data_IF_139680643151
#
_entry.id   IF_139680643151
#
_cell.length_a   1.000
_cell.length_b   1.000
_cell.length_c   1.000
_cell.angle_alpha   90.00
_cell.angle_beta   90.00
_cell.angle_gamma   90.00
#
_symmetry.space_group_name_H-M   'P 1'
#
loop_
_entity.id
_entity.type
_entity.pdbx_description
1 polymer ?
#
# COMPACT_ATOMS: atom_id res chain seq x y z
N UNK A 1 47.80 19.75 23.80
CA UNK A 1 47.27 20.39 23.12
C UNK A 1 45.87 20.29 23.30
N UNK A 2 44.97 21.11 23.78
CA UNK A 2 43.93 20.96 23.97
C UNK A 2 43.07 21.21 22.51
N UNK A 3 42.05 20.02 22.52
CA UNK A 3 41.28 19.62 21.28
C UNK A 3 40.56 21.42 20.99
N UNK A 4 40.69 21.55 19.24
CA UNK A 4 40.03 22.54 19.40
C UNK A 4 37.86 22.67 19.14
N UNK A 5 37.66 23.25 19.58
CA UNK A 5 36.15 23.23 20.02
C UNK A 5 35.07 23.20 18.12
N UNK A 6 34.18 22.94 18.24
CA UNK A 6 33.65 23.21 17.52
C UNK A 6 32.78 24.33 17.03
N UNK A 7 32.09 25.51 15.89
CA UNK A 7 31.95 26.23 15.86
C UNK A 7 30.71 26.54 16.50
N UNK A 8 29.58 25.53 16.86
CA UNK A 8 28.85 25.78 17.80
C UNK A 8 28.37 25.71 19.30
N UNK A 9 29.68 25.02 19.70
CA UNK A 9 30.14 25.15 20.87
C UNK A 9 30.78 26.19 21.23
N UNK A 10 31.50 26.66 20.64
CA UNK A 10 32.04 28.29 20.80
C UNK A 10 31.06 29.32 21.08
N UNK A 11 29.43 29.42 19.95
CA UNK A 11 28.62 30.10 20.40
C UNK A 11 27.90 29.63 21.65
N UNK A 12 27.92 28.48 22.43
CA UNK A 12 26.95 28.03 23.30
C UNK A 12 28.10 28.70 24.66
N UNK A 13 29.00 28.89 24.46
CA UNK A 13 29.79 29.37 25.25
C UNK A 13 30.00 30.92 25.46
N UNK A 14 30.03 31.67 24.11
CA UNK A 14 29.95 32.59 24.45
C UNK A 14 28.73 33.24 24.85
N UNK A 15 27.37 32.66 24.95
CA UNK A 15 26.06 32.66 25.06
C UNK A 15 25.97 32.65 26.67
N UNK A 16 26.60 31.71 27.14
CA UNK A 16 27.00 31.52 28.25
C UNK A 16 27.41 32.67 29.61
N UNK A 17 28.94 33.19 28.71
CA UNK A 17 29.48 34.32 29.30
C UNK A 17 28.23 35.85 29.36
N UNK A 18 27.69 35.91 27.76
CA UNK A 18 26.94 36.97 28.13
C UNK A 18 25.43 36.90 29.00
N UNK A 19 25.20 36.06 29.39
CA UNK A 19 24.29 35.41 30.25
C UNK A 19 24.12 35.61 31.51
N UNK A 20 25.65 35.32 31.80
CA UNK A 20 26.29 35.62 33.63
C UNK A 20 26.69 37.04 33.55
N UNK A 21 27.30 37.78 32.32
CA UNK A 21 27.61 38.97 32.87
C UNK A 21 26.02 39.59 32.82
N UNK A 22 25.41 39.25 32.49
CA UNK A 22 23.87 40.24 32.47
C UNK A 22 23.50 39.85 34.31
N UNK A 23 23.57 38.75 34.93
CA UNK A 23 23.37 38.36 35.81
C UNK A 23 24.13 39.12 37.02
N UNK A 24 25.70 39.19 36.08
CA UNK A 24 26.67 40.30 37.27
C UNK A 24 25.57 41.46 37.22
N UNK A 25 25.64 42.11 36.54
CA UNK A 25 25.30 43.28 36.05
C UNK A 25 23.95 44.20 36.49
N UNK A 26 22.86 42.75 36.79
CA UNK A 26 21.44 42.74 37.59
C UNK A 26 21.61 42.37 38.73
N UNK A 27 22.77 42.41 39.72
CA UNK A 27 22.81 42.05 40.87
C UNK A 27 22.36 40.86 41.50
N UNK A 28 21.86 39.80 40.80
CA UNK A 28 21.06 38.80 41.05
C UNK A 28 20.88 37.74 39.75
N UNK A 29 20.44 36.51 39.80
CA UNK A 29 19.68 35.52 39.20
C UNK A 29 18.75 36.28 38.11
N UNK A 30 19.25 36.19 37.15
CA UNK A 30 17.68 36.70 35.91
C UNK A 30 16.41 35.97 36.02
N UNK A 31 16.13 34.27 36.86
CA UNK A 31 15.54 33.57 36.64
C UNK A 31 15.66 33.05 37.96
N UNK A 32 14.29 32.42 38.41
CA UNK A 32 14.49 31.66 39.93
C UNK A 32 15.58 30.13 39.70
N UNK A 33 16.43 30.17 41.23
CA UNK A 33 17.09 29.73 41.38
C UNK A 33 16.80 28.37 41.44
N UNK A 34 15.26 27.61 41.48
CA UNK A 34 14.63 26.23 41.50
C UNK A 34 14.40 25.97 39.90
N UNK A 35 14.48 26.79 39.05
CA UNK A 35 14.26 26.77 37.72
C UNK A 35 15.12 25.82 37.00
N UNK A 36 16.24 25.27 37.22
CA UNK A 36 17.57 25.12 36.70
C UNK A 36 17.68 24.46 35.23
N UNK A 37 16.66 24.08 34.86
CA UNK A 37 16.55 23.35 33.41
C UNK A 37 16.45 25.01 32.28
N UNK A 38 15.60 25.38 32.97
CA UNK A 38 14.92 26.91 31.71
C UNK A 38 16.11 28.19 31.73
N UNK A 39 16.88 27.97 32.91
CA UNK A 39 18.41 28.88 33.66
C UNK A 39 19.33 28.15 32.16
N UNK A 40 19.39 26.97 32.27
CA UNK A 40 20.30 26.57 31.38
C UNK A 40 19.81 27.03 29.81
N UNK A 41 18.76 26.55 29.80
CA UNK A 41 17.99 27.02 28.19
C UNK A 41 18.23 28.00 28.04
N UNK A 42 17.68 29.26 28.93
CA UNK A 42 18.41 30.59 28.61
C UNK A 42 19.19 30.66 28.33
N UNK A 43 20.53 29.99 29.07
CA UNK A 43 22.15 31.10 29.40
C UNK A 43 22.68 30.40 27.92
N UNK A 44 22.43 29.26 27.39
CA UNK A 44 23.09 28.52 26.58
C UNK A 44 21.81 28.83 25.10
N UNK A 45 21.09 29.50 25.34
CA UNK A 45 20.32 29.46 23.86
C UNK A 45 19.41 28.68 22.95
N UNK A 46 19.07 27.53 24.04
CA UNK A 46 18.47 26.09 23.34
C UNK A 46 16.78 26.07 24.04
N UNK A 47 16.34 25.30 23.42
CA UNK A 47 15.03 24.80 23.71
C UNK A 47 15.24 24.04 24.94
N UNK A 48 13.95 24.62 26.04
CA UNK A 48 14.32 23.67 27.37
C UNK A 48 14.09 22.02 27.06
N UNK A 49 13.28 21.11 25.97
CA UNK A 49 13.01 19.67 25.71
C UNK A 49 14.21 19.28 25.26
N UNK A 50 15.45 20.11 24.87
CA UNK A 50 17.10 19.51 24.37
C UNK A 50 17.81 19.66 25.54
N UNK A 51 17.62 20.58 26.92
CA UNK A 51 18.19 20.34 28.28
C UNK A 51 17.31 19.19 28.94
N UNK A 52 16.03 18.89 28.61
CA UNK A 52 15.47 17.41 29.71
C UNK A 52 16.01 16.21 28.84
N UNK A 53 16.17 16.40 27.66
CA UNK A 53 16.20 15.23 26.92
C UNK A 53 17.64 14.95 27.59
N UNK A 54 18.55 15.45 27.44
CA UNK A 54 19.84 15.66 27.87
C UNK A 54 20.12 14.85 29.28
N UNK A 55 19.54 15.53 30.48
CA UNK A 55 19.37 14.97 31.53
C UNK A 55 18.75 13.85 31.87
N UNK A 56 17.51 13.60 30.91
CA UNK A 56 16.98 12.24 31.25
C UNK A 56 18.11 11.28 30.72
N UNK A 57 18.77 11.15 29.34
CA UNK A 57 20.29 10.61 29.00
C UNK A 57 21.17 10.60 30.09
N UNK A 58 21.67 11.24 30.97
CA UNK A 58 22.45 11.35 32.20
C UNK A 58 21.82 10.38 33.06
N UNK A 59 20.64 10.71 33.43
CA UNK A 59 20.28 9.95 34.60
C UNK A 59 19.89 8.67 34.28
N UNK A 60 19.62 7.90 33.04
CA UNK A 60 19.58 6.56 32.64
C UNK A 60 20.79 6.37 32.83
N UNK A 61 22.12 6.71 32.67
CA UNK A 61 23.52 6.44 32.81
C UNK A 61 23.83 6.38 30.91
N UNK A 62 23.30 6.27 30.19
CA UNK A 62 23.48 5.73 28.84
C UNK A 62 24.47 6.97 28.04
N UNK A 63 25.11 7.89 28.90
CA UNK A 63 26.04 8.87 28.67
C UNK A 63 25.57 9.72 27.18
N UNK A 64 25.87 11.12 26.78
CA UNK A 64 25.49 11.97 26.39
C UNK A 64 25.83 11.52 24.72
N UNK A 65 25.04 11.13 23.72
CA UNK A 65 25.18 10.35 22.60
C UNK A 65 24.77 11.62 21.40
N UNK A 66 25.43 11.56 20.07
CA UNK A 66 24.67 12.48 19.09
C UNK A 66 23.85 11.78 18.49
N UNK A 67 22.64 12.82 17.78
CA UNK A 67 21.95 11.62 17.32
C UNK A 67 22.06 10.79 15.99
N UNK A 68 21.88 9.03 16.23
CA UNK A 68 22.38 8.57 15.08
C UNK A 68 22.06 8.92 13.60
N UNK A 69 23.20 9.30 13.02
CA UNK A 69 23.04 9.21 11.62
C UNK A 69 21.55 8.97 10.70
N UNK A 70 20.81 9.29 10.35
CA UNK A 70 19.56 8.69 9.66
C UNK A 70 20.28 7.81 8.52
N UNK A 71 19.99 6.20 8.20
CA UNK A 71 20.82 5.57 7.28
C UNK A 71 19.82 6.09 6.22
N UNK A 72 19.94 6.06 4.71
CA UNK A 72 19.65 5.94 3.62
C UNK A 72 18.60 3.99 3.69
N UNK A 73 17.13 4.17 3.81
CA UNK A 73 16.88 3.02 2.73
C UNK A 73 16.66 3.01 2.20
N UNK A 74 17.10 1.68 1.39
CA UNK A 74 16.72 1.00 0.21
C UNK A 74 15.39 1.37 -0.31
N UNK A 75 15.43 1.30 -1.47
CA UNK A 75 13.93 2.07 -2.18
C UNK A 75 13.15 0.29 -2.62
N UNK A 76 11.86 0.35 -2.74
CA UNK A 76 11.32 -0.82 -2.17
C UNK A 76 11.21 -1.20 -3.97
N UNK A 77 11.55 -2.49 -4.52
CA UNK A 77 11.88 -2.82 -5.84
C UNK A 77 10.06 -2.64 -6.23
N UNK A 78 9.86 -1.58 -7.37
CA UNK A 78 8.78 -1.07 -7.80
C UNK A 78 8.91 -0.68 -9.26
N UNK A 79 9.67 -0.18 -9.55
CA UNK A 79 10.89 -0.02 -10.72
C UNK A 79 10.68 -1.58 -11.95
N UNK A 80 9.17 -2.23 -12.63
CA UNK A 80 9.43 -2.83 -13.35
C UNK A 80 9.38 -3.00 -14.97
N UNK A 81 10.24 -3.51 -15.41
CA UNK A 81 10.11 -3.57 -17.22
C UNK A 81 8.56 -3.65 -17.55
N UNK A 82 8.36 -3.41 -19.32
CA UNK A 82 7.29 -3.64 -19.60
C UNK A 82 6.94 -5.33 -19.81
N UNK A 83 7.88 -5.67 -19.93
CA UNK A 83 8.19 -7.29 -20.24
C UNK A 83 8.09 -8.62 -19.18
N UNK A 84 8.38 -7.64 -18.21
CA UNK A 84 8.13 -8.34 -16.68
C UNK A 84 6.63 -8.17 -16.53
N UNK A 85 6.11 -6.74 -16.29
CA UNK A 85 5.44 -6.58 -16.39
C UNK A 85 4.22 -7.81 -17.27
N UNK A 86 4.56 -7.75 -18.68
CA UNK A 86 3.74 -8.93 -19.39
C UNK A 86 3.46 -10.22 -18.70
N UNK A 87 4.92 -10.68 -18.29
CA UNK A 87 5.06 -12.69 -17.70
C UNK A 87 4.41 -12.12 -16.39
N UNK A 88 4.16 -11.59 -15.88
CA UNK A 88 3.55 -11.51 -14.58
C UNK A 88 1.56 -11.64 -14.96
N UNK A 89 1.48 -10.49 -15.87
CA UNK A 89 -0.14 -11.33 -16.35
C UNK A 89 -0.64 -12.67 -17.05
N UNK A 90 0.76 -13.17 -17.64
CA UNK A 90 0.80 -14.43 -18.15
C UNK A 90 0.67 -15.48 -17.10
N UNK A 91 1.47 -15.14 -15.82
CA UNK A 91 1.14 -16.07 -14.56
C UNK A 91 -0.21 -16.18 -14.22
N UNK A 92 -0.97 -15.33 -13.61
CA UNK A 92 -1.84 -14.67 -13.61
C UNK A 92 -2.87 -15.27 -14.16
N UNK A 93 -2.73 -15.12 -15.65
CA UNK A 93 -3.61 -15.65 -16.57
C UNK A 93 -3.72 -17.13 -16.44
N UNK A 94 -2.57 -17.86 -16.20
CA UNK A 94 -2.42 -19.56 -16.31
C UNK A 94 -2.74 -19.92 -14.50
N UNK A 95 -3.00 -18.96 -13.40
CA UNK A 95 -3.39 -19.67 -12.48
C UNK A 95 -4.86 -19.37 -12.33
N UNK A 96 -5.17 -18.52 -13.08
CA UNK A 96 -7.03 -18.62 -13.35
C UNK A 96 -7.52 -19.29 -14.30
N UNK A 97 -6.82 -19.99 -14.98
CA UNK A 97 -7.56 -21.27 -16.27
C UNK A 97 -7.07 -22.40 -15.60
N UNK A 98 -6.26 -22.40 -14.14
CA UNK A 98 -5.89 -23.58 -13.53
C UNK A 98 -6.97 -23.75 -12.69
N UNK A 99 -7.99 -22.48 -12.68
CA UNK A 99 -8.96 -22.52 -11.23
C UNK A 99 -8.92 -22.63 -10.20
N UNK A 100 -7.23 -21.73 -9.87
CA UNK A 100 -6.36 -21.87 -8.41
C UNK A 100 -6.73 -20.15 -7.95
N UNK A 101 -6.76 -20.30 -7.13
CA UNK A 101 -7.44 -18.94 -6.21
C UNK A 101 -5.68 -17.93 -5.96
N UNK A 102 -6.07 -16.88 -7.12
CA UNK A 102 -4.88 -16.22 -7.24
C UNK A 102 -5.09 -14.69 -5.84
N UNK A 103 -3.96 -15.61 -4.68
CA UNK A 103 -3.50 -14.90 -3.84
C UNK A 103 -2.60 -13.99 -4.16
N UNK A 104 -1.93 -12.61 -3.23
CA UNK A 104 -0.25 -11.95 -3.83
C UNK A 104 0.65 -12.93 -3.47
N UNK A 105 0.75 -13.61 -2.46
CA UNK A 105 1.88 -14.41 -2.03
C UNK A 105 1.71 -16.05 -3.15
N UNK A 106 0.24 -16.88 -3.18
CA UNK A 106 0.69 -17.55 -4.32
C UNK A 106 1.43 -17.57 -5.73
N UNK A 107 0.45 -15.93 -5.97
CA UNK A 107 1.57 -15.33 -7.39
C UNK A 107 2.92 -15.28 -6.62
N UNK A 108 3.42 -14.63 -5.70
CA UNK A 108 4.62 -14.02 -5.44
C UNK A 108 5.50 -15.79 -5.68
N UNK A 109 5.15 -16.63 -4.94
CA UNK A 109 5.34 -18.04 -5.51
C UNK A 109 5.74 -18.51 -6.61
N UNK A 110 4.70 -18.19 -7.37
CA UNK A 110 4.46 -18.31 -8.95
C UNK A 110 5.62 -17.56 -9.43
N UNK A 111 5.54 -16.15 -9.55
CA UNK A 111 6.84 -15.86 -9.95
C UNK A 111 8.11 -15.81 -9.63
N UNK A 112 8.89 -15.95 -7.90
CA UNK A 112 10.32 -16.50 -8.08
C UNK A 112 10.69 -17.78 -8.41
N UNK A 113 9.26 -19.07 -8.57
CA UNK A 113 10.08 -20.38 -9.38
C UNK A 113 10.11 -20.03 -10.76
N UNK A 114 9.40 -18.84 -11.42
CA UNK A 114 9.78 -18.91 -12.32
C UNK A 114 11.07 -17.40 -12.85
N UNK A 115 11.70 -17.28 -11.86
CA UNK A 115 12.55 -16.09 -11.61
C UNK A 115 12.62 -14.82 -12.28
N UNK A 116 10.52 -14.50 -12.43
CA UNK A 116 10.06 -13.21 -13.07
C UNK A 116 10.86 -12.12 -12.47
N UNK A 117 10.32 -12.33 -10.83
CA UNK A 117 10.22 -11.15 -9.76
C UNK A 117 10.75 -11.72 -8.24
N UNK A 118 11.65 -10.92 -7.84
CA UNK A 118 12.61 -11.58 -6.72
C UNK A 118 12.19 -10.49 -5.36
N UNK A 119 11.23 -9.40 -5.16
CA UNK A 119 10.52 -8.48 -4.62
C UNK A 119 9.42 -9.30 -3.14
N UNK A 120 9.34 -8.54 -2.37
CA UNK A 120 8.60 -8.86 -1.87
C UNK A 120 7.04 -8.77 -2.03
N UNK A 121 6.19 -9.33 -1.29
CA UNK A 121 4.30 -9.26 -1.11
C UNK A 121 4.10 -7.80 -1.35
N UNK A 122 4.87 -7.20 -0.41
CA UNK A 122 4.33 -5.45 -0.70
C UNK A 122 5.05 -4.96 -2.00
N UNK A 123 6.08 -5.28 -2.67
CA UNK A 123 6.29 -4.59 -3.86
C UNK A 123 5.45 -4.90 -4.63
N UNK A 124 4.95 -6.54 -4.80
CA UNK A 124 4.35 -7.08 -5.80
C UNK A 124 2.84 -6.55 -5.80
N UNK A 125 2.48 -6.02 -4.78
CA UNK A 125 0.94 -5.21 -4.48
C UNK A 125 1.28 -4.04 -4.88
N UNK A 126 2.26 -3.28 -4.44
CA UNK A 126 2.22 -1.90 -5.48
C UNK A 126 2.29 -2.11 -7.23
N UNK A 127 3.00 -2.93 -7.69
CA UNK A 127 3.16 -3.02 -8.73
C UNK A 127 1.56 -3.79 -9.48
N UNK A 128 0.97 -4.93 -8.86
CA UNK A 128 -0.38 -5.22 -9.89
C UNK A 128 -0.98 -3.98 -9.65
N UNK A 129 -1.16 -2.77 -8.93
CA UNK A 129 -2.07 -1.59 -8.69
C UNK A 129 -1.80 -0.86 -10.13
N UNK A 130 -0.50 -1.58 -10.97
CA UNK A 130 -0.58 -0.47 -12.05
C UNK A 130 -1.68 -0.96 -13.46
N UNK A 131 -2.05 -2.20 -13.39
CA UNK A 131 -2.77 -2.68 -14.32
C UNK A 131 -3.94 -3.62 -13.50
N UNK A 132 -3.84 -3.87 -12.60
CA UNK A 132 -4.88 -4.79 -12.23
C UNK A 132 -5.38 -4.73 -10.88
N UNK A 133 -6.81 -4.53 -10.29
CA UNK A 133 -7.63 -4.47 -9.35
C UNK A 133 -8.12 -5.45 -8.66
N UNK A 134 -7.77 -5.31 -7.55
CA UNK A 134 -8.54 -6.66 -6.62
C UNK A 134 -10.06 -6.14 -6.47
N UNK A 135 -10.79 -7.00 -7.06
CA UNK A 135 -12.02 -6.48 -7.30
C UNK A 135 -12.90 -7.70 -7.21
N UNK A 136 -14.17 -7.50 -7.25
CA UNK A 136 -15.13 -8.53 -6.81
C UNK A 136 -14.98 -9.38 -8.30
N UNK A 137 -15.41 -10.28 -8.51
CA UNK A 137 -15.24 -11.50 -9.76
C UNK A 137 -17.23 -11.45 -10.11
N UNK A 138 -16.93 -10.49 -11.34
CA UNK A 138 -17.79 -10.76 -12.21
C UNK A 138 -18.29 -11.91 -13.12
N UNK A 139 -18.57 -12.94 -12.76
CA UNK A 139 -18.62 -14.29 -13.26
C UNK A 139 -19.05 -14.23 -14.69
N UNK A 140 -20.37 -13.42 -14.68
CA UNK A 140 -21.53 -13.17 -16.26
C UNK A 140 -20.97 -12.27 -17.05
N UNK A 141 -19.89 -11.62 -16.87
CA UNK A 141 -18.95 -11.21 -18.04
C UNK A 141 -18.19 -11.91 -18.84
N UNK A 142 -17.51 -12.98 -18.22
CA UNK A 142 -17.18 -14.02 -18.97
C UNK A 142 -18.15 -15.33 -19.36
N UNK A 143 -18.83 -15.53 -18.92
CA UNK A 143 -20.66 -16.08 -19.40
C UNK A 143 -20.88 -15.11 -20.79
N UNK A 144 -21.22 -14.37 -20.91
CA UNK A 144 -21.82 -13.97 -21.87
C UNK A 144 -20.78 -13.30 -23.11
N UNK A 145 -19.98 -13.74 -23.38
CA UNK A 145 -18.85 -13.82 -23.99
C UNK A 145 -18.73 -15.12 -24.55
N UNK A 146 -19.28 -16.42 -24.11
CA UNK A 146 -18.99 -17.87 -24.61
C UNK A 146 -20.06 -17.73 -25.58
N UNK A 147 -19.11 -17.95 -26.97
CA UNK A 147 -19.74 -18.38 -28.77
C UNK A 147 -20.99 -18.80 -28.34
N UNK A 148 -21.55 -19.40 -28.11
CA UNK A 148 -22.77 -19.87 -27.84
C UNK A 148 -23.85 -19.46 -27.33
N UNK A 149 -23.84 -18.81 -26.36
CA UNK A 149 -24.10 -17.87 -25.60
C UNK A 149 -24.05 -16.26 -26.33
N UNK A 150 -23.04 -15.99 -26.75
CA UNK A 150 -23.58 -14.45 -27.83
C UNK A 150 -24.66 -15.28 -29.20
N UNK A 151 -24.36 -16.23 -29.88
CA UNK A 151 -24.93 -17.03 -30.66
C UNK A 151 -26.22 -16.77 -30.06
N UNK A 152 -27.01 -17.64 -28.87
CA UNK A 152 -28.32 -17.98 -28.49
C UNK A 152 -28.93 -16.30 -28.63
N UNK A 153 -27.62 -15.73 -27.88
CA UNK A 153 -28.71 -14.51 -27.07
C UNK A 153 -29.03 -13.51 -28.97
N UNK A 154 -27.91 -13.81 -30.17
CA UNK A 154 -28.17 -12.68 -30.87
C UNK A 154 -29.93 -13.29 -31.66
N UNK A 155 -29.85 -14.94 -31.95
CA UNK A 155 -30.82 -15.66 -32.14
C UNK A 155 -32.08 -15.17 -31.99
N UNK A 156 -31.91 -14.98 -30.27
CA UNK A 156 -33.40 -14.83 -29.54
C UNK A 156 -33.51 -13.65 -30.19
N UNK A 157 -32.67 -12.30 -29.65
CA UNK A 157 -33.21 -10.97 -29.91
C UNK A 157 -33.81 -10.73 -31.57
N UNK A 158 -33.37 -11.59 -32.63
CA UNK A 158 -33.36 -11.24 -33.50
C UNK A 158 -35.11 -11.53 -34.27
N UNK A 159 -35.18 -12.68 -33.67
CA UNK A 159 -37.04 -13.17 -33.32
C UNK A 159 -37.38 -12.34 -32.95
N UNK A 160 -37.19 -11.80 -31.27
CA UNK A 160 -37.70 -10.75 -30.80
C UNK A 160 -38.11 -9.81 -31.45
N UNK A 161 -37.59 -9.40 -32.36
CA UNK A 161 -37.44 -7.95 -32.73
C UNK A 161 -38.63 -8.40 -34.23
N UNK A 162 -38.30 -8.95 -34.86
CA UNK A 162 -39.58 -9.67 -35.92
C UNK A 162 -40.56 -9.90 -35.41
N UNK A 163 -40.84 -10.65 -34.49
CA UNK A 163 -42.49 -10.86 -33.22
C UNK A 163 -42.83 -9.84 -32.66
N UNK A 164 -41.95 -8.53 -32.75
CA UNK A 164 -42.88 -7.13 -32.64
C UNK A 164 -42.90 -6.20 -33.47
N UNK A 165 -42.58 -6.99 -34.72
CA UNK A 165 -42.74 -6.32 -36.00
C UNK A 165 -44.19 -6.82 -36.49
N UNK A 166 -44.54 -7.94 -36.50
CA UNK A 166 -45.72 -8.54 -36.98
C UNK A 166 -46.80 -8.10 -36.64
N UNK A 167 -48.00 -8.08 -37.13
CA UNK A 167 -49.36 -7.39 -37.13
C UNK A 167 -49.79 -8.04 -35.95
N UNK A 168 -49.57 -9.54 -35.53
CA UNK A 168 -50.21 -9.71 -34.53
C UNK A 168 -49.04 -11.09 -33.12
N UNK A 169 -48.12 -9.83 -32.70
CA UNK A 169 -47.15 -10.31 -32.13
C UNK A 169 -47.44 -11.60 -30.85
N UNK A 170 -46.83 -12.73 -30.74
CA UNK A 170 -46.87 -13.21 -29.58
C UNK A 170 -46.47 -12.53 -28.05
N UNK A 171 -47.04 -12.63 -27.18
CA UNK A 171 -46.92 -12.03 -25.80
C UNK A 171 -45.99 -13.30 -25.43
N UNK A 172 -44.52 -12.31 -24.75
CA UNK A 172 -43.90 -12.91 -24.18
C UNK A 172 -43.85 -13.09 -22.49
N UNK A 173 -44.09 -14.31 -21.95
CA UNK A 173 -44.11 -14.35 -20.59
C UNK A 173 -42.58 -14.81 -20.40
N UNK A 174 -42.23 -14.31 -18.87
CA UNK A 174 -40.48 -14.43 -18.83
C UNK A 174 -41.17 -14.74 -17.37
N UNK A 175 -40.11 -16.28 -17.24
CA UNK A 175 -40.05 -16.57 -15.81
C UNK A 175 -38.61 -16.89 -15.38
N UNK A 176 -38.91 -16.36 -14.28
CA UNK A 176 -37.73 -16.52 -13.40
C UNK A 176 -37.71 -17.56 -12.26
N UNK A 177 -36.22 -18.32 -12.65
CA UNK A 177 -36.26 -18.61 -11.50
C UNK A 177 -34.86 -18.68 -10.77
N UNK A 178 -34.81 -18.45 -9.04
CA UNK A 178 -34.01 -18.38 -7.86
C UNK A 178 -33.46 -19.30 -8.14
N UNK A 179 -32.13 -19.83 -8.47
CA UNK A 179 -31.36 -20.91 -7.90
C UNK A 179 -30.45 -20.20 -6.61
N UNK A 180 -30.65 -20.85 -5.23
CA UNK A 180 -30.13 -20.43 -4.32
C UNK A 180 -28.46 -21.63 -4.03
N UNK A 181 -27.63 -21.08 -4.25
CA UNK A 181 -26.78 -22.10 -4.24
C UNK A 181 -25.84 -21.90 -2.78
N UNK A 182 -26.05 -23.45 -2.43
CA UNK A 182 -25.30 -23.63 -0.58
C UNK A 182 -24.01 -23.19 -0.29
N UNK A 183 -23.26 -22.96 -1.61
CA UNK A 183 -21.85 -22.55 -1.59
C UNK A 183 -21.29 -20.97 -2.06
N UNK A 184 -20.50 -20.94 -1.01
CA UNK A 184 -20.21 -19.42 -1.15
C UNK A 184 -19.22 -19.46 -1.89
N UNK A 185 -19.37 -18.55 -2.96
CA UNK A 185 -18.36 -18.12 -4.35
C UNK A 185 -17.44 -16.91 -3.41
N UNK A 186 -16.10 -17.63 -3.85
CA UNK A 186 -15.08 -16.55 -3.41
C UNK A 186 -15.39 -14.89 -4.60
N UNK A 187 -15.69 -14.04 -3.59
CA UNK A 187 -16.29 -12.72 -4.84
C UNK A 187 -15.36 -12.26 -4.30
N UNK A 188 -14.51 -12.11 -4.31
CA UNK A 188 -12.29 -11.43 -5.24
C UNK A 188 -11.49 -12.09 -5.32
N UNK A 189 -10.98 -11.21 -6.91
CA UNK A 189 -10.07 -11.95 -7.26
C UNK A 189 -9.21 -10.44 -7.94
N UNK A 190 -8.08 -11.01 -8.02
CA UNK A 190 -6.88 -9.72 -9.22
C UNK A 190 -7.86 -10.16 -10.32
N UNK A 191 -7.80 -8.71 -11.03
CA UNK A 191 -8.96 -8.71 -12.50
C UNK A 191 -8.08 -7.41 -12.80
N UNK A 192 -8.03 -7.88 -14.51
CA UNK A 192 -7.99 -6.85 -15.38
C UNK A 192 -8.97 -6.23 -16.07
N UNK A 193 -9.15 -5.41 -17.34
CA UNK A 193 -10.29 -5.46 -18.36
C UNK A 193 -10.27 -6.49 -19.27
N UNK A 194 -8.81 -7.71 -18.81
CA UNK A 194 -9.15 -8.87 -19.76
C UNK A 194 -10.20 -9.88 -19.23
N UNK A 195 -11.26 -9.87 -20.38
CA UNK A 195 -11.89 -11.54 -19.94
C UNK A 195 -10.62 -12.57 -19.24
N UNK A 196 -9.87 -12.95 -19.54
CA UNK A 196 -8.49 -13.68 -19.42
C UNK A 196 -8.59 -13.70 -17.56
N UNK A 197 -8.38 -12.52 -16.90
CA UNK A 197 -8.82 -12.66 -15.79
C UNK A 197 -9.68 -13.00 -14.78
N UNK A 198 -10.59 -13.20 -15.21
CA UNK A 198 -11.83 -13.42 -14.69
C UNK A 198 -12.22 -15.02 -14.75
N UNK A 199 -12.13 -15.24 -13.32
CA UNK A 199 -12.50 -16.95 -13.32
C UNK A 199 -14.02 -17.43 -14.15
N UNK A 200 -12.96 -19.18 -14.62
CA UNK A 200 -14.53 -20.27 -15.11
C UNK A 200 -15.15 -20.27 -13.81
N UNK A 201 -16.53 -20.33 -14.37
CA UNK A 201 -17.67 -21.27 -13.55
C UNK A 201 -17.22 -22.37 -13.41
N UNK A 202 -17.74 -23.40 -12.59
CA UNK A 202 -17.90 -24.61 -12.51
C UNK A 202 -19.51 -25.09 -13.34
N UNK A 203 -18.84 -25.70 -14.62
CA UNK A 203 -19.78 -26.70 -14.57
C UNK A 203 -20.58 -28.26 -14.62
N UNK A 204 -19.99 -28.39 -13.49
CA UNK A 204 -20.50 -29.24 -12.55
C UNK A 204 -21.59 -28.77 -11.47
N UNK A 205 -22.08 -28.22 -11.54
CA UNK A 205 -23.68 -28.40 -10.93
C UNK A 205 -24.54 -29.66 -10.85
N UNK A 206 -24.02 -30.09 -10.00
CA UNK A 206 -25.36 -31.31 -9.93
C UNK A 206 -26.19 -30.90 -10.04
N UNK A 207 -27.28 -31.43 -11.21
CA UNK A 207 -29.09 -31.16 -11.56
C UNK A 207 -29.54 -31.65 -10.00
#
# INVERSE_FOLDING_TARGET
MPKPLHKDAKQMVANLVDYFAKERDNGGPLLPLTDVQDRVAAALGVCVRIVDSVVQQIKIGEGVHSPKKKRPRKKPVCDISTSEQCAIRECLYGMVEKKIHVTRLSLLDCLKEKHIFEGSVSSLGRILHIGFRYSPTNVRKRLMELQHVVHARTKFLREYVHNQQNPNPLQCVYLDETWIFENGSVVRSWQDDSIKSIRTFKIEGKR
#
